data_IF_525375121860
#
_entry.id   IF_525375121860
#
_cell.length_a   1.000
_cell.length_b   1.000
_cell.length_c   1.000
_cell.angle_alpha   90.00
_cell.angle_beta   90.00
_cell.angle_gamma   90.00
#
_symmetry.space_group_name_H-M   'P 1'
#
loop_
_entity.id
_entity.type
_entity.pdbx_description
1 polymer ?
#
# COMPACT_ATOMS: atom_id res chain seq x y z
N UNK A 1 0.41 22.50 -8.54
CA UNK A 1 0.81 22.03 -9.62
C UNK A 1 0.31 23.15 -10.77
N UNK A 2 -0.50 23.90 -11.04
CA UNK A 2 -0.92 25.13 -11.23
C UNK A 2 0.81 26.11 -11.47
N UNK A 3 1.34 26.04 -10.42
CA UNK A 3 1.87 27.04 -10.09
C UNK A 3 3.52 26.67 -10.64
N UNK A 4 3.46 25.37 -11.27
CA UNK A 4 4.86 24.78 -11.23
C UNK A 4 5.38 23.65 -10.79
N UNK A 5 4.70 23.24 -9.68
CA UNK A 5 5.09 21.78 -9.29
C UNK A 5 4.88 20.87 -10.09
N UNK A 6 5.70 20.25 -10.13
CA UNK A 6 5.82 18.85 -10.86
C UNK A 6 5.70 17.18 -10.01
N UNK A 7 4.26 17.44 -9.90
CA UNK A 7 3.93 15.91 -9.60
C UNK A 7 4.46 14.50 -10.10
N UNK A 8 5.03 14.68 -11.19
CA UNK A 8 5.74 13.41 -11.50
C UNK A 8 7.29 12.86 -11.11
N UNK A 9 7.23 14.20 -10.21
CA UNK A 9 8.95 13.76 -9.45
C UNK A 9 9.00 14.02 -8.06
N UNK A 10 7.57 14.32 -7.59
CA UNK A 10 7.68 14.57 -6.21
C UNK A 10 6.24 14.51 -5.39
N UNK A 11 6.07 14.28 -4.56
CA UNK A 11 4.44 13.85 -3.76
C UNK A 11 4.27 15.23 -2.95
N UNK A 12 3.09 15.51 -3.11
CA UNK A 12 2.80 17.01 -2.26
C UNK A 12 2.32 16.81 -1.41
N UNK A 13 3.46 17.03 -0.32
CA UNK A 13 3.39 17.26 1.19
C UNK A 13 1.90 16.98 1.58
N UNK A 14 0.93 18.38 1.52
CA UNK A 14 -0.31 18.30 1.86
C UNK A 14 -1.35 17.39 1.63
N UNK A 15 -1.92 17.58 0.31
CA UNK A 15 -2.23 16.22 0.40
C UNK A 15 -1.99 14.70 0.31
N UNK A 16 -0.81 14.71 0.87
CA UNK A 16 -0.02 13.38 1.39
C UNK A 16 -0.37 13.01 2.45
N UNK A 17 -0.08 14.73 3.08
CA UNK A 17 -0.76 14.43 5.02
C UNK A 17 -2.20 14.30 5.10
N UNK A 18 -2.86 14.55 4.10
CA UNK A 18 -4.53 14.85 4.68
C UNK A 18 -4.73 13.21 4.10
N UNK A 19 -4.66 12.29 2.84
CA UNK A 19 -4.76 11.07 2.51
C UNK A 19 -4.41 10.51 3.53
N UNK A 20 -3.18 10.81 4.23
CA UNK A 20 -2.34 9.22 5.11
C UNK A 20 -3.16 9.77 6.80
N UNK A 21 -3.75 10.74 6.76
CA UNK A 21 -4.19 11.21 8.30
C UNK A 21 -5.39 10.15 8.06
N UNK A 22 -6.61 10.08 6.81
CA UNK A 22 -7.25 9.47 6.86
C UNK A 22 -7.33 7.73 6.59
N UNK A 23 -6.64 7.50 6.18
CA UNK A 23 -6.16 5.92 6.17
C UNK A 23 -5.16 5.61 7.38
N UNK A 24 -4.30 6.25 8.03
CA UNK A 24 -3.94 5.53 9.31
C UNK A 24 -5.32 5.70 10.35
N UNK A 25 -6.34 6.62 10.31
CA UNK A 25 -7.62 6.91 11.06
C UNK A 25 -8.41 5.68 11.11
N UNK A 26 -8.44 5.40 9.84
CA UNK A 26 -9.60 4.35 9.63
C UNK A 26 -8.40 2.33 10.08
N UNK A 27 -7.35 2.40 10.12
CA UNK A 27 -6.67 1.62 10.55
C UNK A 27 -6.19 1.51 12.12
N UNK A 28 -6.65 2.48 12.74
CA UNK A 28 -6.68 2.86 14.14
C UNK A 28 -8.09 2.44 14.61
N UNK A 29 -8.98 2.77 13.98
CA UNK A 29 -10.46 2.68 13.86
C UNK A 29 -10.79 0.91 14.07
N UNK A 30 -10.01 0.04 12.76
CA UNK A 30 -10.15 -1.27 12.68
C UNK A 30 -9.35 -2.29 13.99
N UNK A 31 -7.79 -1.52 13.82
CA UNK A 31 -7.30 -2.20 15.54
C UNK A 31 -8.35 -1.99 16.68
N UNK A 32 -9.06 -0.87 16.96
CA UNK A 32 -9.94 -0.69 18.51
C UNK A 32 -11.18 -1.73 18.04
N UNK A 33 -11.97 -2.08 16.53
CA UNK A 33 -12.83 -2.63 16.01
C UNK A 33 -12.48 -4.20 16.37
N UNK A 34 -11.54 -4.57 16.73
CA UNK A 34 -10.84 -6.19 16.96
C UNK A 34 -11.16 -6.50 18.29
N UNK A 35 -10.91 -5.67 19.09
CA UNK A 35 -11.14 -5.91 20.34
C UNK A 35 -9.77 -5.96 21.41
N UNK A 36 -8.62 -6.41 20.40
CA UNK A 36 -7.46 -7.28 20.97
C UNK A 36 -6.81 -5.64 21.25
N UNK A 37 -6.12 -5.71 22.97
CA UNK A 37 -5.66 -4.76 23.93
C UNK A 37 -4.14 -4.50 22.94
N UNK A 38 -3.48 -5.37 22.90
CA UNK A 38 -2.26 -5.51 22.61
C UNK A 38 -1.59 -5.85 21.15
N UNK A 39 -1.02 -5.03 20.59
CA UNK A 39 -0.01 -5.55 19.08
C UNK A 39 1.19 -5.08 19.22
N UNK A 40 2.03 -5.90 18.72
CA UNK A 40 3.64 -6.07 18.45
C UNK A 40 3.71 -4.31 18.06
N UNK A 41 4.54 -3.73 18.15
CA UNK A 41 5.21 -3.06 17.85
C UNK A 41 5.86 -2.52 16.29
N UNK A 42 6.65 -3.33 16.14
CA UNK A 42 6.90 -4.01 15.13
C UNK A 42 5.57 -3.97 13.87
N UNK A 43 4.87 -4.68 14.34
CA UNK A 43 3.62 -4.53 13.50
C UNK A 43 2.81 -3.46 13.30
N UNK A 44 2.93 -2.75 14.50
CA UNK A 44 2.19 -1.71 14.45
C UNK A 44 3.22 -0.42 13.41
N UNK A 45 4.57 -0.19 13.26
CA UNK A 45 5.36 0.25 12.45
C UNK A 45 5.41 0.03 10.97
N UNK A 46 5.30 -1.56 10.66
CA UNK A 46 4.87 -2.01 9.27
C UNK A 46 3.46 -1.23 8.63
N UNK A 47 2.62 -1.57 9.67
CA UNK A 47 1.31 -1.05 9.33
C UNK A 47 0.97 0.80 9.32
N UNK A 48 1.67 1.44 10.10
CA UNK A 48 1.63 2.52 9.15
C UNK A 48 3.09 2.78 8.06
N UNK A 49 3.94 2.82 7.99
CA UNK A 49 4.16 2.41 7.11
C UNK A 49 4.26 2.40 5.77
N UNK A 50 3.18 1.15 5.93
CA UNK A 50 2.19 1.27 4.64
C UNK A 50 1.17 2.07 4.23
N UNK A 51 0.86 2.75 5.07
CA UNK A 51 -0.13 3.44 4.95
C UNK A 51 0.79 4.75 4.03
N UNK A 52 1.53 4.79 4.76
CA UNK A 52 2.81 6.24 4.58
C UNK A 52 3.05 5.91 3.23
N UNK A 53 3.18 4.88 2.83
CA UNK A 53 3.56 4.59 1.03
C UNK A 53 2.38 4.34 -0.03
N UNK A 54 1.45 3.81 0.58
CA UNK A 54 0.04 3.67 -0.05
C UNK A 54 -0.49 5.02 -0.12
N UNK A 55 -0.15 6.16 0.59
CA UNK A 55 -0.61 7.53 0.48
C UNK A 55 0.12 7.79 -0.71
N UNK A 56 1.86 8.16 -0.54
CA UNK A 56 2.45 8.58 -1.37
C UNK A 56 2.03 8.03 -3.07
N UNK A 57 1.78 6.88 -3.37
CA UNK A 57 1.37 6.83 -4.43
C UNK A 57 -0.22 6.87 -4.88
N UNK A 58 -1.10 7.04 -4.09
CA UNK A 58 -2.47 7.58 -4.08
C UNK A 58 -2.34 9.29 -4.92
N UNK A 59 -1.75 9.90 -4.12
CA UNK A 59 -1.53 11.32 -3.89
C UNK A 59 -0.71 11.57 -5.93
N UNK A 60 0.73 10.76 -5.81
CA UNK A 60 1.41 10.81 -7.40
C UNK A 60 0.00 10.33 -8.16
N UNK A 61 -0.82 9.35 -8.55
CA UNK A 61 -1.68 9.13 -9.37
C UNK A 61 -2.58 10.13 -9.38
N UNK A 62 -3.53 10.50 -8.08
CA UNK A 62 -4.32 11.46 -8.51
C UNK A 62 -3.11 12.60 -9.10
N UNK A 63 -2.15 13.32 -8.68
CA UNK A 63 -1.76 14.33 -9.12
C UNK A 63 -1.54 14.47 -10.66
N UNK A 64 -1.06 13.10 -11.07
CA UNK A 64 -0.64 12.79 -12.75
C UNK A 64 -1.88 13.35 -12.99
N UNK A 65 -3.18 12.69 -12.76
CA UNK A 65 -4.52 12.59 -13.57
C UNK A 65 -4.73 14.10 -13.92
N UNK A 66 -4.77 14.54 -12.69
CA UNK A 66 -4.73 16.24 -12.60
C UNK A 66 -3.74 17.42 -13.65
N UNK A 67 -2.64 16.69 -13.70
CA UNK A 67 -1.44 17.45 -14.57
C UNK A 67 -1.72 17.04 -16.36
N UNK A 68 -2.13 15.35 -16.03
CA UNK A 68 -2.49 15.69 -17.67
C UNK A 68 -3.79 16.88 -18.13
N UNK A 69 -4.79 17.06 -17.23
CA UNK A 69 -5.69 18.07 -17.66
C UNK A 69 -5.35 19.41 -17.97
N UNK A 70 -4.13 19.94 -17.59
CA UNK A 70 -3.72 21.56 -17.97
C UNK A 70 -3.62 21.38 -19.74
N UNK A 71 -3.30 20.76 -19.88
CA UNK A 71 -3.61 21.15 -21.62
C UNK A 71 -4.98 20.24 -22.14
N UNK A 72 -5.21 20.84 -23.41
CA UNK A 72 -6.55 20.82 -23.98
C UNK A 72 -6.21 19.58 -24.92
N UNK A 73 -7.28 19.28 -25.90
CA UNK A 73 -7.07 18.47 -26.72
C UNK A 73 -6.22 18.75 -28.26
N UNK A 74 -6.19 20.09 -27.97
CA UNK A 74 -5.07 20.92 -28.86
C UNK A 74 -3.48 20.92 -28.81
N UNK A 75 -3.85 20.50 -27.79
CA UNK A 75 -2.36 20.63 -26.91
C UNK A 75 -1.84 21.92 -26.29
N UNK A 76 -3.12 22.96 -26.12
CA UNK A 76 -2.83 24.20 -25.54
C UNK A 76 -2.83 24.42 -24.04
N UNK A 77 -2.49 25.24 -23.13
CA UNK A 77 -2.47 25.12 -21.90
C UNK A 77 -3.96 25.87 -21.58
N UNK A 78 -4.37 25.35 -20.67
CA UNK A 78 -5.76 25.75 -20.22
C UNK A 78 -6.13 26.84 -19.20
N UNK A 79 -7.03 28.15 -19.17
CA UNK A 79 -7.11 28.91 -17.92
C UNK A 79 -7.03 28.09 -16.98
N UNK A 80 -6.79 28.57 -15.55
CA UNK A 80 -6.86 27.99 -14.36
C UNK A 80 -8.19 27.54 -13.77
N UNK A 81 -9.50 28.20 -14.38
CA UNK A 81 -10.58 28.38 -14.14
C UNK A 81 -11.03 26.85 -15.06
N UNK A 82 -10.43 26.64 -16.58
CA UNK A 82 -11.04 25.68 -17.56
C UNK A 82 -10.32 24.44 -16.65
N UNK A 83 -9.00 24.66 -16.35
CA UNK A 83 -8.66 23.38 -15.58
C UNK A 83 -9.03 23.08 -14.07
N UNK A 84 -9.19 24.10 -13.27
CA UNK A 84 -10.48 23.32 -12.39
C UNK A 84 -11.38 22.92 -12.71
N UNK A 85 -12.02 23.25 -13.65
CA UNK A 85 -13.30 22.56 -13.83
C UNK A 85 -13.29 21.23 -14.56
N UNK A 86 -12.14 20.94 -15.23
CA UNK A 86 -11.58 19.82 -15.90
C UNK A 86 -11.51 18.85 -15.03
N UNK A 87 -10.39 19.15 -13.75
CA UNK A 87 -10.07 18.24 -12.30
C UNK A 87 -11.17 17.54 -11.20
N UNK A 88 -12.30 18.90 -11.14
CA UNK A 88 -13.32 18.42 -10.56
C UNK A 88 -14.02 17.04 -10.57
N UNK A 89 -14.38 16.49 -11.74
CA UNK A 89 -14.50 14.85 -11.74
C UNK A 89 -13.30 13.84 -11.06
N UNK A 90 -11.94 14.14 -11.13
CA UNK A 90 -10.72 13.56 -10.71
C UNK A 90 -10.90 13.48 -9.36
N UNK A 91 -10.95 15.01 -8.68
CA UNK A 91 -10.85 15.53 -7.18
C UNK A 91 -12.13 14.84 -6.08
N UNK A 92 -13.48 14.33 -7.35
CA UNK A 92 -14.53 14.26 -6.23
C UNK A 92 -14.80 12.87 -6.32
N UNK A 93 -13.94 12.17 -7.35
CA UNK A 93 -13.84 10.50 -7.18
C UNK A 93 -12.68 9.72 -6.22
N UNK A 94 -11.77 10.88 -6.33
CA UNK A 94 -10.19 10.45 -5.56
C UNK A 94 -10.49 10.82 -4.19
N UNK A 95 -11.22 11.83 -3.92
CA UNK A 95 -11.26 12.49 -2.67
C UNK A 95 -12.33 11.82 -1.67
N UNK A 96 -13.30 11.65 -2.42
CA UNK A 96 -14.99 11.55 -2.01
C UNK A 96 -15.28 9.84 -1.72
N UNK A 97 -15.86 10.05 -3.35
CA UNK A 97 -16.27 8.41 -2.92
C UNK A 97 -15.72 7.51 -2.84
N UNK A 98 -13.94 7.09 -3.78
CA UNK A 98 -12.97 6.59 -4.02
C UNK A 98 -12.58 6.48 -2.72
N UNK A 99 -12.00 7.83 -1.80
CA UNK A 99 -11.46 7.72 -0.57
C UNK A 99 -12.32 6.88 0.61
N UNK A 100 -13.80 7.24 0.09
CA UNK A 100 -14.80 6.43 1.25
C UNK A 100 -14.16 4.78 0.93
N UNK A 101 -14.49 4.22 0.08
CA UNK A 101 -14.43 3.03 -0.01
C UNK A 101 -13.12 2.61 0.40
N UNK A 102 -12.13 3.63 0.18
CA UNK A 102 -10.58 2.76 0.56
C UNK A 102 -10.23 2.70 2.65
N UNK A 103 -11.25 3.70 2.81
CA UNK A 103 -11.17 4.07 4.58
C UNK A 103 -12.01 2.83 5.06
N UNK A 104 -13.22 2.48 4.33
CA UNK A 104 -13.94 1.14 4.74
C UNK A 104 -12.77 0.06 4.94
N UNK A 105 -12.39 -0.25 3.63
CA UNK A 105 -11.18 -1.44 3.43
C UNK A 105 -10.45 -1.42 4.25
N UNK A 106 -9.51 -0.03 4.21
CA UNK A 106 -8.55 -0.14 5.19
C UNK A 106 -9.06 -0.38 6.77
N UNK A 107 -10.48 0.00 7.61
CA UNK A 107 -10.61 -0.09 8.44
C UNK A 107 -10.86 -2.16 9.06
N UNK A 108 -11.55 -2.31 7.94
CA UNK A 108 -11.44 -4.21 7.81
C UNK A 108 -10.08 -4.97 7.67
N UNK A 109 -9.41 -4.25 6.97
CA UNK A 109 -8.35 -4.70 6.65
C UNK A 109 -7.09 -5.02 8.27
N UNK A 110 -7.32 -3.65 8.33
CA UNK A 110 -6.71 -2.98 10.06
C UNK A 110 -7.37 -4.32 10.65
N UNK A 111 -8.32 -4.28 11.42
CA UNK A 111 -8.88 -5.25 12.12
C UNK A 111 -8.62 -6.71 11.69
N UNK A 112 -8.88 -7.32 10.79
CA UNK A 112 -7.94 -8.87 10.37
C UNK A 112 -6.61 -9.03 10.37
N UNK A 113 -6.16 -7.89 10.18
CA UNK A 113 -4.07 -8.02 10.43
C UNK A 113 -4.39 -8.43 12.04
N UNK A 114 -5.07 -7.35 12.83
CA UNK A 114 -4.77 -7.70 14.43
C UNK A 114 -5.59 -9.05 14.77
N UNK A 115 -6.50 -9.59 14.06
CA UNK A 115 -7.13 -10.62 14.73
C UNK A 115 -5.97 -11.95 14.09
N UNK A 116 -5.03 -11.98 13.48
CA UNK A 116 -4.48 -12.87 12.55
C UNK A 116 -2.79 -12.59 13.73
N UNK A 117 -2.61 -11.62 14.70
CA UNK A 117 -1.82 -11.16 15.91
C UNK A 117 -2.87 -12.63 16.82
N UNK A 118 -3.87 -11.78 16.68
CA UNK A 118 -3.80 -12.68 18.12
C UNK A 118 -4.06 -14.51 17.96
N UNK A 119 -4.54 -14.70 16.15
CA UNK A 119 -4.25 -16.48 16.01
C UNK A 119 -2.78 -16.87 16.45
N UNK A 120 -2.04 -15.87 15.48
CA UNK A 120 -0.73 -16.52 15.87
C UNK A 120 -0.02 -16.74 17.47
N UNK A 121 -0.80 -15.79 18.15
CA UNK A 121 -0.25 -15.83 20.10
C UNK A 121 -0.77 -17.32 20.34
N UNK A 122 -2.43 -17.29 20.09
CA UNK A 122 -2.89 -18.81 20.47
C UNK A 122 -2.21 -20.47 19.41
N UNK A 123 -1.73 -19.96 18.50
CA UNK A 123 -1.54 -20.97 17.54
C UNK A 123 -0.96 -22.59 18.38
N UNK A 124 -0.40 -22.68 19.49
CA UNK A 124 -0.22 -23.86 20.32
C UNK A 124 -1.43 -24.45 20.73
N UNK A 125 -2.87 -23.46 21.07
CA UNK A 125 -4.65 -24.06 21.59
C UNK A 125 -4.84 -24.21 20.08
N UNK A 126 -5.07 -23.27 19.16
CA UNK A 126 -6.31 -23.06 18.15
C UNK A 126 -4.61 -23.15 16.95
N UNK A 127 -4.78 -24.32 16.77
CA UNK A 127 -4.17 -24.57 15.32
C UNK A 127 -4.93 -24.18 13.98
N UNK A 128 -5.96 -24.28 13.79
CA UNK A 128 -6.87 -23.83 12.39
C UNK A 128 -7.55 -22.57 12.86
N UNK A 129 -8.10 -22.12 11.51
CA UNK A 129 -8.58 -21.36 11.32
C UNK A 129 -10.26 -21.43 10.63
N UNK A 130 -11.23 -21.34 11.18
CA UNK A 130 -12.48 -21.25 10.14
C UNK A 130 -13.22 -20.02 9.74
N UNK A 131 -13.59 -20.35 8.79
CA UNK A 131 -13.97 -19.49 7.75
C UNK A 131 -15.64 -19.11 8.22
N UNK A 132 -15.77 -17.60 9.08
CA UNK A 132 -17.13 -17.36 9.76
C UNK A 132 -18.08 -16.70 8.45
N UNK A 133 -19.58 -16.73 8.46
CA UNK A 133 -20.48 -15.91 8.19
C UNK A 133 -20.17 -14.70 8.20
N UNK A 134 -20.35 -14.29 6.48
CA UNK A 134 -20.73 -12.54 6.74
C UNK A 134 -21.68 -11.73 7.58
N UNK A 135 -21.32 -10.48 8.05
CA UNK A 135 -22.92 -10.03 8.65
C UNK A 135 -23.32 -9.07 7.40
N UNK A 136 -22.66 -9.14 6.14
CA UNK A 136 -23.00 -8.08 4.98
C UNK A 136 -24.47 -8.82 4.39
N UNK A 137 -25.65 -7.83 4.22
CA UNK A 137 -26.52 -8.39 2.98
C UNK A 137 -26.29 -8.47 1.85
N UNK A 138 -25.35 -8.11 1.15
CA UNK A 138 -24.40 -8.96 -0.11
C UNK A 138 -23.51 -9.59 0.16
N UNK A 139 -23.59 -10.88 0.69
CA UNK A 139 -22.17 -11.31 0.65
C UNK A 139 -22.04 -12.06 -0.89
N UNK A 140 -20.41 -11.70 -0.53
CA UNK A 140 -19.67 -12.78 -2.02
C UNK A 140 -19.76 -14.04 -2.27
N UNK A 141 -20.06 -14.28 -3.27
CA UNK A 141 -20.50 -15.30 -3.45
C UNK A 141 -19.51 -16.82 -3.56
N UNK A 142 -18.35 -16.13 -3.49
CA UNK A 142 -17.17 -16.84 -3.50
C UNK A 142 -16.98 -17.44 -1.65
N UNK A 143 -16.94 -15.91 -1.29
CA UNK A 143 -16.99 -16.16 0.20
C UNK A 143 -17.78 -17.24 0.88
N UNK A 144 -19.20 -16.60 0.37
CA UNK A 144 -20.38 -18.19 0.60
C UNK A 144 -19.94 -19.61 0.88
N UNK A 145 -18.85 -20.30 -0.12
CA UNK A 145 -18.83 -21.50 -0.44
C UNK A 145 -17.84 -21.66 0.95
N UNK A 146 -17.20 -20.82 1.10
CA UNK A 146 -16.06 -21.54 2.36
C UNK A 146 -17.18 -21.22 3.79
N UNK A 147 -17.64 -20.26 4.23
CA UNK A 147 -18.45 -20.41 5.22
C UNK A 147 -19.23 -21.34 5.18
N UNK A 148 -20.32 -21.58 3.85
CA UNK A 148 -21.35 -22.68 4.16
C UNK A 148 -21.24 -24.16 4.59
N UNK A 149 -19.87 -24.23 3.84
CA UNK A 149 -18.61 -25.56 4.10
C UNK A 149 -18.38 -25.52 5.10
N UNK A 150 -18.51 -24.74 6.16
CA UNK A 150 -17.77 -24.46 7.48
C UNK A 150 -15.96 -24.93 7.11
N UNK A 151 -15.67 -24.34 6.04
CA UNK A 151 -13.92 -24.45 5.25
C UNK A 151 -13.14 -24.34 6.85
N UNK A 152 -12.81 -25.19 7.47
CA UNK A 152 -11.32 -25.36 8.58
C UNK A 152 -10.15 -25.75 8.32
N UNK A 153 -8.86 -24.90 8.44
CA UNK A 153 -7.57 -25.48 7.83
C UNK A 153 -6.91 -24.60 8.75
N UNK A 154 -5.54 -25.54 8.66
CA UNK A 154 -4.46 -25.36 9.67
C UNK A 154 -4.11 -23.58 9.26
N UNK A 155 -3.56 -22.94 10.30
CA UNK A 155 -3.11 -21.43 9.72
C UNK A 155 -2.17 -21.56 9.04
N UNK A 156 -1.24 -22.00 9.00
CA UNK A 156 -0.54 -21.70 7.21
C UNK A 156 -0.59 -22.77 5.78
N UNK A 157 -2.18 -23.04 6.42
CA UNK A 157 -2.15 -23.72 4.83
C UNK A 157 -2.24 -22.57 3.83
N UNK A 158 -1.40 -22.94 2.54
CA UNK A 158 -1.19 -22.37 1.48
C UNK A 158 -2.78 -21.51 0.75
N UNK A 159 -3.67 -22.18 1.15
CA UNK A 159 -5.01 -21.18 0.87
C UNK A 159 -5.13 -19.86 1.18
N UNK A 160 -4.87 -19.73 2.65
CA UNK A 160 -4.97 -18.38 3.12
C UNK A 160 -3.79 -17.40 2.64
N UNK A 161 -3.06 -17.67 1.55
CA UNK A 161 -2.59 -17.11 0.97
C UNK A 161 -2.55 -15.94 -0.07
N UNK A 162 -4.11 -16.82 -0.87
CA UNK A 162 -4.81 -16.31 -2.03
C UNK A 162 -5.88 -16.26 -1.68
N UNK A 163 -6.57 -16.68 -0.72
CA UNK A 163 -7.59 -16.78 0.07
C UNK A 163 -7.94 -16.35 1.55
N UNK A 164 -8.47 -14.89 1.80
CA UNK A 164 -8.80 -14.65 3.37
C UNK A 164 -9.89 -13.21 3.32
N UNK A 165 -10.06 -13.23 4.67
CA UNK A 165 -11.22 -11.93 4.59
C UNK A 165 -10.41 -10.54 4.09
N UNK A 166 -11.41 -9.81 3.57
CA UNK A 166 -10.99 -8.49 3.31
C UNK A 166 -9.85 -8.48 1.49
N UNK A 167 -10.10 -9.41 0.99
CA UNK A 167 -9.37 -9.46 -0.50
C UNK A 167 -10.15 -9.32 -1.09
N UNK A 168 -11.56 -8.63 -0.87
CA UNK A 168 -12.52 -8.03 -1.96
C UNK A 168 -12.99 -6.69 -1.45
N UNK A 169 -13.40 -5.89 -1.70
CA UNK A 169 -14.20 -4.39 -1.21
C UNK A 169 -15.38 -4.52 -0.58
N UNK A 170 -15.40 -4.18 0.65
CA UNK A 170 -16.64 -4.58 1.44
C UNK A 170 -17.12 -6.03 1.62
N UNK A 171 -15.97 -6.64 2.19
CA UNK A 171 -16.11 -8.16 2.47
C UNK A 171 -16.09 -8.03 3.81
N UNK A 172 -17.46 -8.58 4.06
CA UNK A 172 -17.43 -8.52 5.73
C UNK A 172 -17.38 -9.98 6.35
N UNK A 173 -16.28 -10.49 6.15
CA UNK A 173 -16.38 -12.17 6.59
C UNK A 173 -15.26 -12.11 7.67
N UNK A 174 -15.19 -12.95 8.56
CA UNK A 174 -13.94 -12.88 9.54
C UNK A 174 -13.43 -14.49 9.95
N UNK A 175 -12.54 -14.63 10.59
CA UNK A 175 -12.10 -15.85 11.00
C UNK A 175 -11.96 -15.71 12.14
N UNK A 176 -12.16 -17.15 12.92
CA UNK A 176 -12.23 -17.91 13.60
C UNK A 176 -11.19 -18.73 14.25
N UNK A 177 -10.38 -18.95 15.29
CA UNK A 177 -9.60 -19.86 15.69
C UNK A 177 -9.91 -20.82 16.20
N UNK A 178 -9.41 -21.82 16.18
CA UNK A 178 -10.04 -23.47 16.40
C UNK A 178 -8.92 -24.78 16.55
N UNK A 179 -9.83 -25.44 17.49
CA UNK A 179 -9.36 -26.71 17.66
C UNK A 179 -9.77 -28.06 16.85
N UNK A 180 -10.75 -27.24 16.53
CA UNK A 180 -12.09 -28.50 15.90
C UNK A 180 -10.73 -28.92 14.42
N UNK A 181 -11.36 -30.24 13.96
CA UNK A 181 -10.11 -30.57 12.95
C UNK A 181 -10.21 -30.28 11.44
N UNK A 182 -9.60 -29.88 10.68
CA UNK A 182 -9.37 -29.56 9.52
C UNK A 182 -10.17 -30.60 8.50
N UNK A 183 -10.76 -29.70 7.76
CA UNK A 183 -12.02 -30.22 6.65
C UNK A 183 -11.48 -30.65 5.76
N UNK A 184 -9.90 -30.15 5.22
CA UNK A 184 -9.47 -29.99 3.94
C UNK A 184 -10.12 -29.17 3.21
N UNK A 185 -9.58 -28.89 1.89
CA UNK A 185 -9.80 -28.05 0.60
C UNK A 185 -9.24 -28.11 -0.38
N UNK A 186 -9.81 -29.01 -1.51
CA UNK A 186 -9.38 -29.02 -3.02
C UNK A 186 -9.62 -27.93 -3.96
N UNK A 187 -8.44 -27.21 -4.08
CA UNK A 187 -8.71 -25.98 -5.10
C UNK A 187 -9.22 -26.29 -6.53
N UNK A 188 -10.76 -25.90 -6.71
CA UNK A 188 -11.02 -25.16 -7.74
C UNK A 188 -10.63 -24.51 -8.55
N UNK A 189 -9.82 -25.04 -10.28
CA UNK A 189 -9.20 -24.16 -11.15
C UNK A 189 -10.00 -22.76 -11.57
N UNK A 190 -11.29 -23.05 -11.01
CA UNK A 190 -12.08 -21.69 -11.55
C UNK A 190 -12.38 -20.77 -10.04
N UNK A 191 -11.62 -20.56 -9.47
CA UNK A 191 -12.01 -19.90 -8.29
C UNK A 191 -11.00 -18.48 -8.46
N UNK A 192 -12.39 -17.90 -8.28
CA UNK A 192 -12.04 -15.88 -8.66
C UNK A 192 -10.67 -15.54 -8.02
N UNK A 193 -9.98 -15.23 -8.14
CA UNK A 193 -8.98 -14.41 -7.68
C UNK A 193 -9.23 -13.07 -6.79
N UNK A 194 -8.12 -12.77 -5.57
CA UNK A 194 -8.11 -11.30 -4.91
C UNK A 194 -8.24 -10.11 -6.01
N UNK A 195 -9.37 -9.17 -5.12
CA UNK A 195 -9.32 -8.14 -6.03
C UNK A 195 -8.20 -7.24 -5.91
N UNK A 196 -7.82 -6.84 -7.47
CA UNK A 196 -6.59 -5.84 -7.42
C UNK A 196 -6.42 -4.83 -6.17
N UNK A 197 -5.34 -4.93 -5.73
CA UNK A 197 -4.80 -4.60 -4.68
C UNK A 197 -4.99 -4.71 -3.32
N UNK A 198 -6.07 -5.87 -3.27
CA UNK A 198 -6.26 -6.78 -2.13
C UNK A 198 -5.71 -8.29 -1.87
N UNK A 199 -4.76 -8.92 -2.85
CA UNK A 199 -4.40 -10.08 -3.11
C UNK A 199 -3.32 -10.37 -1.89
N UNK A 200 -2.79 -9.48 -1.19
CA UNK A 200 -2.00 -10.05 -0.02
C UNK A 200 -2.51 -10.13 1.07
N UNK A 201 -2.52 -11.16 2.12
CA UNK A 201 -3.49 -11.35 3.52
C UNK A 201 -3.06 -10.13 4.65
N UNK A 202 -3.29 -9.99 5.19
CA UNK A 202 -3.22 -8.62 6.10
C UNK A 202 -2.67 -9.15 7.26
N UNK A 203 -2.27 -9.59 7.14
CA UNK A 203 -1.09 -10.21 8.69
C UNK A 203 -0.25 -9.41 8.25
N UNK A 204 0.54 -9.28 7.37
CA UNK A 204 1.66 -9.25 7.08
C UNK A 204 1.77 -7.17 6.72
N UNK A 205 0.76 -6.42 7.55
CA UNK A 205 0.65 -5.22 8.15
C UNK A 205 0.11 -4.24 6.85
N UNK A 206 0.32 -4.68 5.70
CA UNK A 206 -0.09 -4.09 4.71
C UNK A 206 -1.59 -3.64 4.36
N UNK A 207 -2.01 -2.65 4.77
CA UNK A 207 -3.49 -2.35 4.38
C UNK A 207 -3.81 -2.39 2.93
N UNK A 208 -2.75 -2.08 2.05
CA UNK A 208 -3.23 -2.79 0.70
C UNK A 208 -2.04 -3.42 -0.20
N UNK A 209 -2.29 -4.04 -1.53
CA UNK A 209 -0.88 -4.96 -2.03
C UNK A 209 -0.54 -4.03 -2.42
N UNK A 210 0.84 -4.06 -3.04
CA UNK A 210 1.54 -2.90 -3.72
C UNK A 210 1.40 -3.73 -5.45
N UNK A 211 0.23 -4.17 -6.09
CA UNK A 211 -0.40 -4.38 -6.75
C UNK A 211 -1.54 -3.05 -7.07
N UNK A 212 -1.74 -2.79 -6.39
CA UNK A 212 -2.90 -1.88 -5.95
C UNK A 212 -2.67 -0.69 -7.01
N UNK A 213 -3.79 -0.24 -8.08
CA UNK A 213 -3.88 0.29 -9.45
C UNK A 213 -2.69 1.42 -9.53
N UNK A 214 -2.56 2.40 -8.50
CA UNK A 214 -2.01 3.69 -8.01
C UNK A 214 -0.44 3.41 -7.96
N UNK A 215 0.25 1.91 -7.52
CA UNK A 215 0.78 1.73 -7.62
C UNK A 215 1.74 1.20 -8.98
N UNK A 216 2.67 1.32 -9.25
CA UNK A 216 3.83 1.12 -10.39
C UNK A 216 3.67 -0.72 -10.99
N UNK A 217 3.42 -0.54 -12.10
CA UNK A 217 3.65 -1.87 -12.65
C UNK A 217 4.81 -2.87 -12.60
N UNK A 218 5.99 -1.86 -12.45
CA UNK A 218 7.38 -2.73 -12.28
C UNK A 218 7.97 -1.44 -11.63
N UNK A 219 9.31 -1.86 -11.23
CA UNK A 219 10.31 -0.57 -11.09
C UNK A 219 10.79 -0.49 -12.13
N UNK A 220 10.41 -0.52 -13.68
CA UNK A 220 11.32 0.64 -14.32
C UNK A 220 10.14 1.52 -14.73
N UNK A 221 9.05 1.33 -14.54
CA UNK A 221 7.58 2.20 -14.22
C UNK A 221 7.70 3.39 -13.28
N UNK A 222 8.43 2.91 -12.30
CA UNK A 222 7.89 3.38 -10.95
C UNK A 222 8.75 5.82 -10.95
N UNK A 223 7.73 6.07 -10.79
CA UNK A 223 8.07 7.48 -11.38
C UNK A 223 8.73 7.93 -10.04
N UNK A 224 9.08 7.33 -8.91
CA UNK A 224 10.24 7.66 -7.89
C UNK A 224 11.68 6.59 -8.35
N UNK A 225 11.69 6.23 -9.28
CA UNK A 225 12.76 5.57 -9.34
C UNK A 225 13.98 6.55 -10.20
N UNK A 226 14.55 7.52 -9.88
CA UNK A 226 15.66 8.24 -10.27
C UNK A 226 16.36 7.75 -10.70
N UNK A 227 16.99 6.40 -10.30
CA UNK A 227 18.29 5.84 -11.43
C UNK A 227 18.08 5.66 -12.32
N UNK A 228 17.69 6.85 -13.34
CA UNK A 228 17.56 6.45 -15.10
C UNK A 228 18.91 7.29 -15.83
N UNK A 229 19.72 6.62 -15.49
CA UNK A 229 20.75 7.01 -16.57
C UNK A 229 20.38 6.72 -18.03
N UNK A 230 21.24 7.68 -18.48
CA UNK A 230 21.05 7.91 -20.31
C UNK A 230 21.64 6.99 -21.26
N UNK A 231 21.17 6.40 -22.11
CA UNK A 231 22.27 5.90 -23.25
C UNK A 231 22.03 4.23 -22.53
N UNK A 232 23.24 3.43 -23.14
CA UNK A 232 23.31 2.13 -22.93
C UNK A 232 23.11 1.71 -21.94
N UNK A 233 24.06 2.11 -20.70
CA UNK A 233 23.95 1.35 -19.61
C UNK A 233 22.26 2.10 -18.65
N UNK A 234 22.00 2.78 -19.31
CA UNK A 234 20.65 3.25 -18.80
C UNK A 234 19.09 2.07 -19.04
N UNK A 235 19.57 1.72 -20.87
CA UNK A 235 18.64 0.11 -20.89
C UNK A 235 19.57 -0.76 -20.39
N UNK A 236 20.26 -1.03 -20.09
CA UNK A 236 20.92 -2.22 -19.44
C UNK A 236 20.15 -1.99 -17.55
N UNK A 237 20.68 -1.43 -16.95
CA UNK A 237 19.61 -1.12 -15.99
C UNK A 237 18.11 -1.50 -15.69
N UNK A 238 17.55 -0.67 -16.25
CA UNK A 238 15.88 -0.58 -16.68
C UNK A 238 15.67 -1.80 -16.99
N UNK A 239 16.63 -2.74 -17.49
CA UNK A 239 16.07 -4.39 -18.11
C UNK A 239 16.54 -5.07 -16.96
N UNK A 240 17.26 -4.75 -16.08
CA UNK A 240 17.87 -5.42 -14.94
C UNK A 240 16.77 -5.04 -14.08
N UNK A 241 16.05 -3.92 -13.59
CA UNK A 241 15.26 -3.46 -12.72
C UNK A 241 13.88 -4.13 -13.16
N UNK A 242 13.26 -4.14 -14.43
CA UNK A 242 12.58 -4.95 -14.79
C UNK A 242 12.42 -6.64 -14.15
N UNK A 243 13.35 -7.15 -14.36
CA UNK A 243 13.39 -8.46 -13.53
C UNK A 243 13.02 -8.47 -11.98
N UNK A 244 13.75 -7.32 -11.51
CA UNK A 244 13.68 -7.54 -9.76
C UNK A 244 11.99 -7.83 -9.46
N UNK A 245 11.91 -8.55 -8.23
CA UNK A 245 11.19 -8.52 -7.69
C UNK A 245 10.44 -7.31 -6.96
N UNK A 246 9.28 -6.44 -7.61
CA UNK A 246 8.54 -5.34 -6.65
C UNK A 246 8.71 -5.56 -5.61
N UNK A 247 8.51 -4.92 -4.40
CA UNK A 247 8.46 -4.65 -3.53
C UNK A 247 8.35 -3.02 -3.39
N UNK A 248 7.44 -2.63 -2.64
CA UNK A 248 7.02 -0.97 -2.81
C UNK A 248 7.47 -0.75 -1.81
N UNK A 249 6.90 -1.29 -0.88
CA UNK A 249 6.93 -1.03 0.95
C UNK A 249 8.45 -0.92 1.44
N UNK A 250 9.45 -1.98 0.96
CA UNK A 250 11.06 -1.77 1.22
C UNK A 250 11.60 -1.19 0.15
N UNK A 251 10.96 -0.30 -0.40
CA UNK A 251 11.70 0.62 -1.59
C UNK A 251 12.74 1.48 -0.69
N UNK A 252 13.88 1.79 -1.08
CA UNK A 252 14.67 2.93 -0.57
C UNK A 252 14.05 4.34 -1.61
N UNK A 253 13.56 4.18 -2.83
CA UNK A 253 13.25 5.16 -3.46
C UNK A 253 11.76 6.00 -3.29
N UNK A 254 11.40 4.74 -2.59
CA UNK A 254 9.41 5.69 -1.70
C UNK A 254 9.76 6.19 -0.47
N UNK A 255 10.91 5.67 0.40
CA UNK A 255 11.09 6.04 1.74
C UNK A 255 12.00 7.63 1.66
N UNK A 256 12.47 7.70 0.42
CA UNK A 256 13.43 8.82 0.89
C UNK A 256 12.47 9.76 -0.02
N UNK A 257 11.19 9.85 -0.74
CA UNK A 257 9.84 10.43 -1.30
C UNK A 257 9.08 10.78 -0.01
N UNK A 258 8.89 9.85 0.57
CA UNK A 258 8.11 9.80 1.76
C UNK A 258 8.33 10.57 3.11
N UNK A 259 10.02 10.32 3.06
CA UNK A 259 11.03 11.07 4.21
C UNK A 259 10.91 12.59 4.00
N UNK A 260 11.14 12.85 2.55
CA UNK A 260 10.44 14.55 2.10
C UNK A 260 9.56 15.40 2.55
N UNK A 261 7.98 14.14 2.42
CA UNK A 261 6.89 15.19 2.61
C UNK A 261 6.47 14.95 3.61
N UNK A 262 6.91 13.76 4.69
CA UNK A 262 6.73 14.00 5.94
C UNK A 262 7.51 14.98 7.01
N UNK A 263 8.99 15.25 6.82
CA UNK A 263 9.90 16.41 6.94
C UNK A 263 10.28 17.23 6.17
N UNK A 264 9.05 18.28 5.59
CA UNK A 264 9.81 19.58 4.46
C UNK A 264 11.01 20.13 5.19
N UNK A 265 11.07 20.43 6.77
CA UNK A 265 12.04 21.16 6.65
C UNK A 265 13.17 20.57 6.68
N UNK A 266 13.55 19.04 6.53
CA UNK A 266 14.86 18.62 5.88
C UNK A 266 14.63 18.24 4.67
N UNK A 267 14.09 19.11 3.92
CA UNK A 267 14.18 18.55 2.62
C UNK A 267 15.37 18.90 1.66
N UNK A 268 16.03 19.72 2.01
CA UNK A 268 17.12 20.18 1.41
C UNK A 268 18.50 19.78 2.02
N UNK A 269 18.32 19.14 3.20
CA UNK A 269 18.96 17.59 3.78
C UNK A 269 19.22 16.76 2.99
N UNK A 270 17.54 15.79 3.01
CA UNK A 270 17.94 15.04 1.93
C UNK A 270 18.15 14.54 0.40
N UNK A 271 18.12 16.08 0.14
CA UNK A 271 18.53 16.54 -1.29
C UNK A 271 19.95 16.12 -1.53
N UNK A 272 20.43 16.75 -0.37
CA UNK A 272 22.08 16.95 -0.57
C UNK A 272 22.76 15.44 -0.20
N UNK A 273 22.00 14.68 0.73
CA UNK A 273 22.50 13.30 0.98
C UNK A 273 22.13 12.45 -0.12
N UNK A 274 21.24 12.79 -1.03
CA UNK A 274 20.74 11.88 -1.94
C UNK A 274 21.68 12.28 -3.63
N UNK A 275 22.31 13.18 -3.77
CA UNK A 275 22.30 14.23 -4.90
C UNK A 275 23.55 12.89 -5.68
N UNK A 276 24.32 12.66 -4.98
CA UNK A 276 25.97 11.73 -5.93
C UNK A 276 25.40 10.15 -4.80
N UNK A 277 24.82 9.87 -4.46
CA UNK A 277 24.16 8.62 -3.72
C UNK A 277 23.88 7.56 -4.59
N UNK A 278 23.99 6.41 -4.30
CA UNK A 278 22.87 5.24 -4.63
C UNK A 278 21.65 5.26 -3.44
N UNK A 279 20.51 4.84 -3.33
CA UNK A 279 19.79 4.83 -2.30
C UNK A 279 20.06 3.11 -2.09
N UNK A 280 20.30 3.46 -0.83
CA UNK A 280 19.98 2.55 0.15
C UNK A 280 19.61 2.24 1.51
N UNK A 281 19.48 1.14 1.76
CA UNK A 281 18.29 1.25 3.08
C UNK A 281 18.95 2.19 4.54
N UNK A 282 18.21 2.94 4.83
CA UNK A 282 18.05 4.17 4.99
C UNK A 282 16.83 4.16 6.30
N UNK A 283 17.47 3.77 7.40
CA UNK A 283 16.43 4.33 8.93
C UNK A 283 16.53 5.65 8.63
N UNK A 284 14.61 5.81 9.39
CA UNK A 284 14.67 7.32 9.39
C UNK A 284 14.27 7.22 11.15
N UNK A 285 14.46 7.93 11.91
CA UNK A 285 13.90 8.52 13.08
C UNK A 285 12.30 9.24 12.87
N UNK A 286 11.14 7.89 13.43
CA UNK A 286 9.80 8.47 12.62
C UNK A 286 9.43 9.79 13.57
N UNK A 287 10.02 10.33 14.24
CA UNK A 287 9.43 11.61 14.65
C UNK A 287 10.24 12.73 14.24
N UNK A 288 11.83 12.71 14.34
CA UNK A 288 12.29 13.83 13.83
C UNK A 288 12.89 13.63 12.05
N UNK A 289 12.49 12.96 11.57
CA UNK A 289 13.41 12.65 10.20
C UNK A 289 14.82 12.25 10.39
N UNK A 290 15.44 12.20 11.53
CA UNK A 290 16.62 11.94 11.17
C UNK A 290 17.23 10.67 11.25
N UNK A 291 18.46 10.57 10.37
CA UNK A 291 19.05 9.12 9.66
C UNK A 291 19.78 8.46 11.25
N UNK A 292 19.14 7.55 11.33
CA UNK A 292 20.12 6.67 12.10
C UNK A 292 21.11 5.80 11.74
N UNK A 293 20.64 5.42 11.06
CA UNK A 293 21.32 4.69 10.55
C UNK A 293 22.24 4.56 8.77
N UNK A 294 22.51 4.64 8.21
CA UNK A 294 22.79 4.71 6.79
C UNK A 294 24.13 4.24 6.15
N UNK A 295 23.91 3.13 5.45
CA UNK A 295 24.24 2.45 4.39
C UNK A 295 24.12 2.86 2.97
N UNK A 296 24.21 4.27 3.15
CA UNK A 296 24.45 5.28 1.57
C UNK A 296 25.84 4.84 1.05
N UNK A 297 25.69 4.11 -0.12
CA UNK A 297 27.19 4.09 -0.13
C UNK A 297 27.73 4.72 -1.21
N UNK A 298 28.76 5.20 -0.68
CA UNK A 298 29.60 5.68 -1.16
C UNK A 298 29.65 5.24 -3.05
N UNK A 299 29.94 5.90 -4.22
CA UNK A 299 29.92 5.32 -5.67
C UNK A 299 32.01 4.96 -5.34
N UNK A 300 32.06 3.93 -5.67
CA UNK A 300 33.48 3.65 -5.76
C UNK A 300 33.90 3.86 -7.05
N UNK A 301 34.51 5.13 -6.90
CA UNK A 301 35.52 5.57 -7.61
C UNK A 301 36.03 4.59 -8.38
N UNK A 302 35.90 4.06 -9.36
CA UNK A 302 36.57 3.15 -10.62
C UNK A 302 37.35 4.12 -11.10
N UNK A 303 38.72 4.16 -10.61
CA UNK A 303 39.80 4.10 -10.81
C UNK A 303 40.22 3.40 -12.56
#
# INVERSE_FOLDING_TARGET
MYDGFDVSKEIEPQAWREVLRIINEASVEGLIDSGHETHEQSFLRELRHSNEVFSAFKCHSMGTQMQKRLVDGEGKLRSYEDWKKSIAPIASHQVGSWLRTEYDTAILRAHQASDWQEFERNRDVLPNLRWMPTTSPTPEAVHETFWASGLTLPMDDPFWKDNHPANRLNCKCSLEATDDPSTGWEKSPNMPKAQQGLEENPRHGHTFSDKHPYFPSNCSACPFNKGKKKGLKGFLERTFQARQTKDCYHCPYIDWEVAKAKFPERYEEYLQLTKDKEYRDVEFDPETGGIKASHIGHKRNST
#
